data_IF_583477458411
#
_entry.id   IF_583477458411
#
_cell.length_a   1.000
_cell.length_b   1.000
_cell.length_c   1.000
_cell.angle_alpha   90.00
_cell.angle_beta   90.00
_cell.angle_gamma   90.00
#
_symmetry.space_group_name_H-M   'P 1'
#
loop_
_entity.id
_entity.type
_entity.pdbx_description
1 polymer ?
#
# COMPACT_ATOMS: atom_id res chain seq x y z
N UNK A 1 30.41 1.91 -2.04
CA UNK A 1 29.78 2.45 -3.06
C UNK A 1 29.03 1.14 -3.78
N UNK A 2 29.25 0.32 -4.47
CA UNK A 2 28.78 -0.65 -4.83
C UNK A 2 27.49 -1.05 -4.46
N UNK A 3 27.66 -1.80 -2.73
CA UNK A 3 26.48 -2.59 -2.40
C UNK A 3 25.68 -1.30 -2.04
N UNK A 4 25.94 0.19 -1.77
CA UNK A 4 24.70 1.06 -1.22
C UNK A 4 23.58 1.42 -2.89
N UNK A 5 24.44 1.09 -4.14
CA UNK A 5 23.14 1.49 -5.50
C UNK A 5 21.81 0.99 -5.25
N UNK A 6 21.56 -0.67 -4.86
CA UNK A 6 20.38 -0.81 -4.66
C UNK A 6 19.79 -0.54 -3.49
N UNK A 7 20.22 -0.11 -2.61
CA UNK A 7 19.61 0.64 -1.42
C UNK A 7 19.00 1.50 -1.86
N UNK A 8 19.29 2.53 -3.05
CA UNK A 8 18.75 3.15 -3.71
C UNK A 8 17.56 3.00 -4.43
N UNK A 9 17.83 1.92 -5.06
CA UNK A 9 16.76 1.23 -6.36
C UNK A 9 15.35 1.25 -4.74
N UNK A 10 15.81 0.03 -3.93
CA UNK A 10 14.74 -0.08 -3.07
C UNK A 10 14.11 1.05 -2.11
N UNK A 11 14.80 2.38 -1.72
CA UNK A 11 14.21 3.49 -1.23
C UNK A 11 13.02 4.06 -2.16
N UNK A 12 13.83 4.25 -3.63
CA UNK A 12 13.03 5.14 -4.83
C UNK A 12 11.82 3.62 -5.12
N UNK A 13 11.67 2.37 -4.96
CA UNK A 13 10.57 1.53 -5.35
C UNK A 13 9.73 1.88 -3.99
N UNK A 14 10.25 2.02 -3.11
CA UNK A 14 9.24 1.87 -1.92
C UNK A 14 8.52 3.38 -1.81
N UNK A 15 9.52 4.32 -2.33
CA UNK A 15 9.10 5.96 -2.07
C UNK A 15 7.35 5.44 -3.55
N UNK A 16 7.82 5.36 -4.54
CA UNK A 16 6.72 5.45 -5.19
C UNK A 16 5.60 4.96 -4.87
N UNK A 17 6.16 3.66 -4.45
CA UNK A 17 4.91 2.59 -3.60
C UNK A 17 4.04 3.11 -2.59
N UNK A 18 4.95 4.14 -1.78
CA UNK A 18 3.98 4.81 -0.60
C UNK A 18 3.65 5.56 -1.00
N UNK A 19 3.62 6.85 -2.56
CA UNK A 19 3.22 7.68 -2.85
C UNK A 19 2.49 7.23 -3.63
N UNK A 20 2.58 6.22 -4.58
CA UNK A 20 1.87 5.53 -5.33
C UNK A 20 0.07 4.83 -5.21
N UNK A 21 0.75 3.88 -4.62
CA UNK A 21 -0.06 3.00 -3.57
C UNK A 21 -1.18 3.47 -2.49
N UNK A 22 -0.04 4.35 -1.72
CA UNK A 22 -0.77 5.24 -0.86
C UNK A 22 -2.21 5.57 -1.09
N UNK A 23 -2.02 7.07 -2.37
CA UNK A 23 -3.38 7.55 -2.94
C UNK A 23 -4.13 6.57 -2.90
N UNK A 24 -4.16 5.21 -3.65
CA UNK A 24 -5.12 4.51 -4.15
C UNK A 24 -5.52 3.67 -2.81
N UNK A 25 -4.81 3.20 -1.83
CA UNK A 25 -5.54 2.94 -0.30
C UNK A 25 -6.20 3.65 0.38
N UNK A 26 -5.55 4.74 0.16
CA UNK A 26 -6.72 6.02 0.60
C UNK A 26 -7.66 6.64 0.30
N UNK A 27 -7.78 6.49 -1.05
CA UNK A 27 -9.20 6.02 -2.06
C UNK A 27 -10.25 5.62 -1.29
N UNK A 28 -9.59 3.80 -1.22
CA UNK A 28 -10.99 2.92 -0.48
C UNK A 28 -10.73 3.37 1.08
N UNK A 29 -9.73 4.17 2.49
CA UNK A 29 -10.39 4.90 3.20
C UNK A 29 -11.33 5.92 3.09
N UNK A 30 -11.23 6.33 2.14
CA UNK A 30 -12.13 7.69 1.94
C UNK A 30 -13.72 7.12 1.72
N UNK A 31 -13.98 5.79 1.11
CA UNK A 31 -14.93 5.17 0.53
C UNK A 31 -15.57 4.91 2.03
N UNK A 32 -14.91 4.44 2.47
CA UNK A 32 -15.63 3.90 4.29
C UNK A 32 -16.09 5.26 5.23
N UNK A 33 -15.24 5.85 5.17
CA UNK A 33 -15.22 7.21 5.97
C UNK A 33 -16.10 8.51 5.20
N UNK A 34 -16.63 8.29 3.95
CA UNK A 34 -17.83 9.09 3.67
C UNK A 34 -18.68 9.50 4.55
N UNK A 35 -18.92 10.47 4.97
CA UNK A 35 -19.83 10.85 5.79
C UNK A 35 -21.13 11.34 5.33
N UNK A 36 -22.31 11.59 5.39
CA UNK A 36 -23.30 12.33 4.89
C UNK A 36 -24.50 10.66 3.98
N UNK A 37 -25.63 11.49 3.72
CA UNK A 37 -26.34 10.49 2.97
C UNK A 37 -26.03 9.93 2.08
N UNK A 38 -26.76 8.93 1.45
CA UNK A 38 -26.53 7.54 0.10
C UNK A 38 -25.99 8.34 -1.30
N UNK A 39 -26.40 9.69 -1.32
CA UNK A 39 -25.93 10.03 -2.44
C UNK A 39 -24.28 10.70 -2.60
N UNK A 40 -23.81 11.04 -2.00
CA UNK A 40 -23.10 11.78 -1.13
C UNK A 40 -21.27 10.50 -1.25
N UNK A 41 -21.71 9.40 -0.66
CA UNK A 41 -21.01 8.18 -0.75
C UNK A 41 -20.73 7.52 -2.26
N UNK A 42 -22.09 7.29 -2.74
CA UNK A 42 -22.07 7.29 -4.07
C UNK A 42 -20.88 8.14 -5.18
N UNK A 43 -20.81 9.24 -4.46
CA UNK A 43 -20.25 10.41 -5.56
C UNK A 43 -18.93 10.49 -5.28
N UNK A 44 -18.38 10.55 -3.79
CA UNK A 44 -17.15 9.85 -3.28
C UNK A 44 -16.68 8.23 -3.83
N UNK A 45 -17.24 7.51 -3.90
CA UNK A 45 -16.94 5.70 -4.47
C UNK A 45 -16.70 6.05 -6.26
N UNK A 46 -17.48 7.11 -7.00
CA UNK A 46 -17.36 6.70 -8.43
C UNK A 46 -16.22 7.11 -8.81
N UNK A 47 -15.75 8.80 -8.29
CA UNK A 47 -15.38 9.37 -8.27
C UNK A 47 -13.92 9.14 -7.80
N UNK A 48 -13.82 8.34 -6.71
CA UNK A 48 -12.39 7.42 -6.66
C UNK A 48 -12.46 6.00 -7.38
N UNK A 49 -13.18 5.69 -8.12
CA UNK A 49 -13.11 4.41 -8.77
C UNK A 49 -12.54 5.04 -10.22
N UNK A 50 -13.26 6.14 -10.97
CA UNK A 50 -12.55 6.73 -11.75
C UNK A 50 -11.07 6.92 -11.56
N UNK A 51 -10.73 7.45 -10.79
CA UNK A 51 -9.66 8.42 -10.58
C UNK A 51 -8.21 7.25 -10.19
N UNK A 52 -8.93 6.08 -9.71
CA UNK A 52 -7.77 5.17 -9.30
C UNK A 52 -7.45 3.76 -9.99
N UNK A 53 -8.49 3.89 -10.92
CA UNK A 53 -8.66 2.44 -11.86
C UNK A 53 -6.99 1.87 -12.69
N UNK A 54 -6.78 2.80 -13.44
CA UNK A 54 -5.63 2.55 -14.22
C UNK A 54 -4.39 2.48 -13.30
N UNK A 55 -4.43 3.31 -12.09
CA UNK A 55 -2.96 3.65 -11.00
C UNK A 55 -3.21 1.74 -10.11
N UNK A 56 -4.04 1.39 -9.66
CA UNK A 56 -4.27 0.44 -8.92
C UNK A 56 -3.17 -1.20 -9.91
N UNK A 57 -2.94 -1.31 -10.90
CA UNK A 57 -2.06 -2.50 -11.75
C UNK A 57 -1.27 -1.94 -11.50
N UNK A 58 -0.63 -0.84 -11.86
CA UNK A 58 1.16 -0.24 -12.07
C UNK A 58 1.51 -0.12 -10.75
N UNK A 59 0.65 0.03 -9.70
CA UNK A 59 1.29 0.04 -7.99
C UNK A 59 1.76 -1.16 -7.72
N UNK A 60 1.48 -2.41 -7.87
CA UNK A 60 2.18 -3.66 -7.17
C UNK A 60 3.55 -3.56 -7.80
N UNK A 61 3.87 -3.39 -8.90
CA UNK A 61 4.52 -3.32 -9.68
C UNK A 61 6.12 -2.82 -8.91
N UNK A 62 5.81 -2.05 -8.41
CA UNK A 62 6.71 -1.16 -7.41
C UNK A 62 7.60 -2.33 -5.81
N UNK A 63 6.23 -2.91 -5.54
CA UNK A 63 6.32 -3.68 -4.06
C UNK A 63 7.18 -4.99 -4.57
N UNK A 64 7.01 -5.91 -6.00
CA UNK A 64 7.52 -6.65 -6.45
C UNK A 64 8.84 -6.54 -6.52
N UNK A 65 8.95 -5.23 -7.06
CA UNK A 65 10.31 -4.76 -7.70
C UNK A 65 11.53 -4.70 -6.18
N UNK A 66 10.69 -3.75 -5.17
CA UNK A 66 11.30 -3.78 -3.96
C UNK A 66 12.05 -5.38 -3.34
N UNK A 67 10.77 -5.65 -3.28
CA UNK A 67 11.27 -7.18 -2.70
C UNK A 67 12.20 -8.42 -3.69
N UNK A 68 12.28 -8.30 -4.97
CA UNK A 68 13.06 -8.91 -5.77
C UNK A 68 14.44 -8.56 -5.54
N UNK A 69 14.80 -6.86 -5.62
CA UNK A 69 15.84 -6.11 -5.74
C UNK A 69 16.38 -6.50 -4.10
N UNK A 70 16.03 -6.53 -3.28
CA UNK A 70 15.99 -6.71 -1.47
C UNK A 70 16.69 -8.28 -1.72
N UNK A 71 15.95 -9.09 -2.09
CA UNK A 71 16.59 -10.85 -2.26
C UNK A 71 17.02 -11.26 -2.57
N UNK A 72 17.68 -10.42 -4.14
CA UNK A 72 18.75 -10.53 -4.99
C UNK A 72 19.96 -10.01 -4.42
N UNK A 73 19.84 -8.52 -4.07
CA UNK A 73 21.12 -7.49 -3.28
C UNK A 73 21.65 -8.46 -1.75
N UNK A 74 20.65 -8.69 -1.43
CA UNK A 74 21.08 -8.46 0.54
C UNK A 74 19.97 -9.84 0.79
N UNK A 75 20.19 -11.07 0.18
CA UNK A 75 19.53 -12.61 0.47
C UNK A 75 19.56 -12.61 1.82
N UNK A 76 20.93 -12.27 2.93
CA UNK A 76 20.40 -12.70 4.26
C UNK A 76 19.69 -12.10 5.10
N UNK A 77 19.66 -10.05 4.20
CA UNK A 77 18.74 -9.35 5.02
C UNK A 77 17.12 -9.97 4.79
N UNK A 78 17.02 -10.15 3.79
CA UNK A 78 15.75 -10.58 3.21
C UNK A 78 15.03 -11.72 3.57
N UNK A 79 15.89 -12.77 3.87
CA UNK A 79 15.47 -13.82 4.71
C UNK A 79 15.00 -13.72 6.11
N UNK A 80 16.08 -12.65 6.94
CA UNK A 80 15.90 -12.46 7.95
C UNK A 80 14.64 -11.77 8.54
N UNK A 81 14.45 -10.82 7.17
CA UNK A 81 12.84 -10.07 8.09
C UNK A 81 11.83 -11.15 7.15
N UNK A 82 11.91 -11.54 6.03
CA UNK A 82 10.46 -12.14 5.60
C UNK A 82 10.31 -13.39 6.78
N UNK A 83 11.01 -14.08 7.83
CA UNK A 83 11.49 -15.48 8.44
C UNK A 83 10.62 -14.34 9.75
N UNK A 84 11.37 -13.69 9.82
CA UNK A 84 10.91 -12.89 11.41
C UNK A 84 9.40 -12.37 11.47
N UNK A 85 9.04 -11.41 9.99
CA UNK A 85 7.89 -10.66 9.87
C UNK A 85 6.64 -11.12 8.57
N UNK A 86 7.07 -12.63 9.04
CA UNK A 86 5.59 -13.66 8.17
C UNK A 86 4.24 -13.04 8.53
N UNK A 87 3.91 -12.92 9.98
CA UNK A 87 2.99 -12.37 10.19
C UNK A 87 2.12 -10.96 9.25
N UNK A 88 2.98 -9.84 9.65
CA UNK A 88 2.51 -8.85 8.81
C UNK A 88 2.72 -8.81 7.52
N UNK A 89 4.10 -9.18 6.65
CA UNK A 89 3.57 -9.68 5.44
C UNK A 89 2.63 -10.23 5.20
N UNK A 90 2.43 -11.48 5.60
CA UNK A 90 1.03 -12.18 5.18
C UNK A 90 -0.29 -11.59 5.17
N UNK A 91 -0.26 -10.61 5.89
CA UNK A 91 -2.14 -9.97 6.57
C UNK A 91 -1.90 -8.36 5.30
N UNK A 92 -0.59 -8.22 5.02
CA UNK A 92 -0.27 -7.47 3.78
C UNK A 92 -0.50 -7.96 2.27
N UNK A 93 -0.52 -9.11 2.12
CA UNK A 93 -0.39 -10.00 0.95
C UNK A 93 -2.29 -10.40 1.09
N UNK A 94 -2.75 -10.70 2.01
CA UNK A 94 -4.30 -11.17 2.34
C UNK A 94 -4.97 -9.83 1.61
N UNK A 95 -4.42 -8.64 2.51
CA UNK A 95 -5.02 -7.38 1.90
C UNK A 95 -5.30 -7.16 0.41
N UNK A 96 -3.78 -7.43 0.13
CA UNK A 96 -3.67 -6.85 -1.69
C UNK A 96 -4.36 -7.83 -2.53
N UNK A 97 -4.75 -9.42 -1.88
CA UNK A 97 -5.89 -10.52 -2.58
C UNK A 97 -7.09 -9.99 -2.54
N UNK A 98 -7.57 -9.72 -1.16
CA UNK A 98 -9.08 -9.09 -0.88
C UNK A 98 -9.06 -8.18 -1.69
N UNK A 99 -8.19 -7.11 -2.59
CA UNK A 99 -8.60 -6.08 -3.04
C UNK A 99 -8.57 -6.03 -4.20
N UNK A 100 -7.76 -7.05 -4.88
CA UNK A 100 -8.04 -7.50 -6.17
C UNK A 100 -9.09 -8.03 -6.60
N UNK A 101 -9.76 -8.73 -5.78
CA UNK A 101 -11.26 -9.38 -5.39
C UNK A 101 -12.21 -8.76 -5.48
N UNK A 102 -11.94 -7.77 -4.92
CA UNK A 102 -13.08 -6.77 -4.70
C UNK A 102 -13.33 -5.68 -5.94
N UNK A 103 -11.89 -5.58 -6.39
CA UNK A 103 -12.28 -4.59 -8.11
C UNK A 103 -12.84 -5.69 -9.09
N UNK A 104 -12.49 -6.76 -9.11
CA UNK A 104 -13.39 -7.98 -10.06
C UNK A 104 -14.58 -8.07 -9.52
N UNK A 105 -15.10 -8.57 -8.24
CA UNK A 105 -16.50 -8.73 -8.14
C UNK A 105 -17.27 -7.68 -7.71
N UNK A 106 -16.90 -6.95 -7.54
CA UNK A 106 -18.16 -5.66 -7.32
C UNK A 106 -18.82 -5.27 -8.28
N UNK A 107 -18.52 -5.35 -9.46
CA UNK A 107 -19.85 -4.89 -10.62
C UNK A 107 -20.59 -6.01 -10.55
N UNK A 108 -20.52 -7.43 -10.14
CA UNK A 108 -21.03 -8.46 -10.46
C UNK A 108 -21.77 -9.20 -9.24
N UNK A 109 -21.87 -8.65 -8.11
CA UNK A 109 -22.28 -8.90 -6.44
C UNK A 109 -23.15 -7.94 -6.15
N UNK A 110 -24.74 -8.65 -5.93
CA UNK A 110 -26.08 -8.00 -5.33
C UNK A 110 -25.66 -7.39 -4.18
N UNK A 111 -24.39 -8.22 -3.42
CA UNK A 111 -24.03 -7.82 -2.02
C UNK A 111 -22.75 -6.97 -1.81
N UNK A 112 -23.31 -5.17 -1.94
CA UNK A 112 -22.63 -4.28 -2.51
C UNK A 112 -21.96 -4.13 -1.34
N UNK A 113 -22.21 -4.00 -0.28
CA UNK A 113 -22.32 -3.54 1.24
C UNK A 113 -21.22 -4.61 1.35
N UNK A 114 -20.97 -5.95 1.07
CA UNK A 114 -19.98 -6.90 1.85
C UNK A 114 -18.56 -6.88 1.11
N UNK A 115 -18.71 -6.61 0.04
CA UNK A 115 -17.64 -6.45 -0.95
C UNK A 115 -16.97 -4.80 -0.82
N UNK A 116 -17.68 -4.31 -0.45
CA UNK A 116 -17.38 -3.01 0.11
C UNK A 116 -16.71 -2.91 1.29
N UNK A 117 -17.04 -3.56 2.41
CA UNK A 117 -16.15 -3.48 3.69
C UNK A 117 -14.67 -4.46 3.45
N UNK A 118 -15.10 -5.70 2.92
CA UNK A 118 -13.97 -5.79 2.17
C UNK A 118 -13.00 -5.12 1.19
N UNK A 119 -13.18 -4.11 0.50
CA UNK A 119 -12.35 -2.97 0.07
C UNK A 119 -12.08 -2.31 0.68
N UNK A 120 -12.89 -1.46 1.92
CA UNK A 120 -12.28 -1.04 2.59
C UNK A 120 -11.20 -1.15 4.18
N UNK A 121 -11.61 -2.37 4.85
CA UNK A 121 -11.26 -2.97 5.62
C UNK A 121 -9.45 -3.32 4.91
N UNK A 122 -9.55 -4.02 3.17
CA UNK A 122 -8.09 -4.25 3.14
C UNK A 122 -7.24 -3.09 2.83
N UNK A 123 -7.87 -1.67 2.17
CA UNK A 123 -7.23 -0.74 2.15
C UNK A 123 -6.79 0.23 3.57
N UNK A 124 -7.16 -0.74 4.78
CA UNK A 124 -6.54 -0.18 5.68
C UNK A 124 -5.44 -1.04 6.18
N UNK A 125 -5.75 -2.49 5.91
CA UNK A 125 -5.26 -3.68 6.29
C UNK A 125 -3.67 -3.66 6.20
N UNK A 126 -3.48 -3.25 4.57
CA UNK A 126 -1.86 -3.33 3.81
C UNK A 126 -1.24 -2.60 4.16
N UNK A 127 -1.64 -1.02 4.04
CA UNK A 127 -0.72 -0.24 4.74
C UNK A 127 -0.25 -0.08 5.67
N UNK A 128 -1.47 -0.47 6.84
CA UNK A 128 -1.04 -0.36 8.28
C UNK A 128 0.00 -1.88 8.19
N UNK A 129 -0.29 -3.23 7.73
CA UNK A 129 0.51 -4.38 8.03
C UNK A 129 1.98 -4.21 7.40
N UNK A 130 2.28 -3.22 6.46
CA UNK A 130 3.61 -3.03 5.64
C UNK A 130 4.29 -2.15 6.48
N UNK A 131 3.27 -0.75 6.69
CA UNK A 131 4.20 0.24 7.92
C UNK A 131 4.47 -0.39 9.18
N UNK A 132 3.83 -1.49 9.59
CA UNK A 132 4.13 -2.69 11.04
C UNK A 132 5.46 -3.33 10.59
N UNK A 133 5.45 -3.37 9.40
CA UNK A 133 6.85 -4.39 8.79
C UNK A 133 8.13 -3.22 8.95
N UNK A 134 7.90 -2.22 7.77
CA UNK A 134 8.82 -1.37 8.44
C UNK A 134 9.02 -0.60 9.83
N UNK A 135 8.91 -0.52 10.59
CA UNK A 135 9.09 -0.23 11.62
C UNK A 135 9.49 -1.41 12.34
N UNK A 136 9.38 -2.36 12.15
CA UNK A 136 10.11 -3.33 12.90
C UNK A 136 11.77 -3.58 12.51
N UNK A 137 11.69 -3.31 11.40
CA UNK A 137 13.23 -3.28 10.70
C UNK A 137 13.60 -1.70 11.24
N UNK A 138 13.24 -1.04 11.04
CA UNK A 138 13.54 0.38 11.67
C UNK A 138 13.80 0.37 12.83
N UNK A 139 12.67 0.21 13.97
CA UNK A 139 13.08 0.07 15.43
C UNK A 139 14.30 -1.30 16.11
N UNK A 140 14.85 -2.21 14.66
CA UNK A 140 15.91 -2.94 15.14
C UNK A 140 15.42 -4.07 15.71
N UNK A 141 14.55 -4.53 15.54
CA UNK A 141 14.08 -5.78 15.98
C UNK A 141 13.54 -7.02 15.29
N UNK A 142 14.31 -6.84 14.25
CA UNK A 142 14.76 -8.07 13.10
C UNK A 142 16.06 -8.38 13.42
N UNK A 143 16.02 -9.41 14.00
CA UNK A 143 17.37 -10.25 13.91
C UNK A 143 18.12 -10.76 12.99
N UNK A 144 19.41 -10.63 12.64
CA UNK A 144 20.09 -11.79 11.65
C UNK A 144 19.71 -12.95 11.82
N UNK A 145 19.23 -14.06 11.10
CA UNK A 145 19.38 -15.35 10.75
C UNK A 145 17.55 -15.19 10.62
N UNK A 146 17.42 -16.76 9.92
CA UNK A 146 16.33 -17.22 9.20
C UNK A 146 15.34 -17.43 10.59
N UNK A 147 14.21 -17.10 10.90
CA UNK A 147 13.41 -17.65 12.11
C UNK A 147 13.84 -16.95 13.70
N UNK A 148 15.10 -16.40 13.39
CA UNK A 148 15.83 -15.75 14.97
C UNK A 148 14.89 -14.81 15.91
N UNK A 149 13.73 -14.38 15.19
CA UNK A 149 13.44 -13.37 15.21
C UNK A 149 11.55 -13.86 15.79
N UNK A 150 11.08 -13.36 17.14
CA UNK A 150 9.52 -13.62 17.26
C UNK A 150 8.32 -13.04 16.17
N UNK A 151 7.51 -14.01 15.89
CA UNK A 151 7.10 -14.02 14.66
C UNK A 151 5.71 -12.46 15.04
N UNK A 152 5.46 -12.17 16.44
CA UNK A 152 4.32 -11.71 16.75
C UNK A 152 5.08 -10.39 17.81
N UNK A 153 6.34 -10.63 18.50
CA UNK A 153 6.65 -9.14 19.31
C UNK A 153 7.41 -8.60 18.29
N UNK A 154 7.90 -9.20 17.38
CA UNK A 154 8.64 -8.30 16.48
C UNK A 154 8.02 -6.83 15.99
N UNK A 155 6.76 -7.44 15.61
CA UNK A 155 6.14 -6.00 14.82
C UNK A 155 5.18 -5.74 16.18
N UNK A 156 4.78 -5.93 16.90
CA UNK A 156 3.56 -5.69 17.92
C UNK A 156 5.03 -4.90 18.91
N UNK A 157 4.69 -3.89 18.64
CA UNK A 157 5.83 -3.05 19.40
C UNK A 157 5.31 -1.52 18.75
N UNK A 158 5.23 -0.53 20.09
CA UNK A 158 5.44 0.85 20.07
C UNK A 158 5.69 1.67 18.73
N UNK A 159 7.09 1.30 18.06
CA UNK A 159 7.16 1.78 17.17
C UNK A 159 6.90 1.74 15.85
N UNK A 160 6.53 0.25 15.34
CA UNK A 160 6.05 -0.18 14.78
C UNK A 160 4.46 -0.23 14.35
N UNK A 161 3.78 -0.26 15.42
CA UNK A 161 2.37 0.12 15.38
C UNK A 161 1.86 1.89 14.90
N UNK A 162 2.89 2.65 15.57
CA UNK A 162 3.16 3.75 14.99
C UNK A 162 2.85 4.13 13.78
N UNK A 163 4.39 3.69 13.38
CA UNK A 163 4.56 3.58 11.73
C UNK A 163 3.30 2.59 10.75
N UNK A 164 3.08 2.02 10.93
CA UNK A 164 1.61 1.27 10.19
C UNK A 164 0.13 2.18 10.70
N UNK A 165 0.48 2.86 11.61
CA UNK A 165 -0.74 3.81 11.70
C UNK A 165 -0.64 5.39 10.90
N UNK A 166 0.50 5.69 10.83
CA UNK A 166 1.25 7.00 10.07
C UNK A 166 0.88 6.20 8.35
N UNK A 167 1.61 5.11 8.31
CA UNK A 167 1.06 4.90 7.01
C UNK A 167 -0.39 4.66 6.47
N UNK A 168 -1.46 4.32 7.13
CA UNK A 168 -2.64 4.91 7.18
C UNK A 168 -3.23 6.15 6.99
N UNK A 169 -2.92 6.82 7.35
CA UNK A 169 -2.96 8.21 7.49
C UNK A 169 -1.91 9.18 6.58
N UNK A 170 -1.22 8.53 6.20
CA UNK A 170 0.04 8.86 5.15
C UNK A 170 -1.18 8.97 3.90
N UNK A 171 -1.68 7.41 3.55
CA UNK A 171 -2.51 7.07 2.37
C UNK A 171 -3.50 7.80 2.58
N UNK A 172 -4.63 8.21 3.44
CA UNK A 172 -5.20 8.85 3.49
C UNK A 172 -5.25 10.40 3.34
N UNK A 173 -4.24 11.18 3.50
CA UNK A 173 -3.74 12.67 3.31
C UNK A 173 -3.35 12.29 1.55
N UNK A 174 -2.56 11.26 1.35
CA UNK A 174 -2.38 11.28 -0.02
C UNK A 174 -3.44 11.14 -1.20
N UNK A 175 -4.45 10.38 -0.56
CA UNK A 175 -5.87 10.00 -1.45
C UNK A 175 -6.24 11.43 -1.77
N UNK A 176 -6.69 12.18 -0.30
CA UNK A 176 -7.44 12.74 -0.35
C UNK A 176 -7.00 14.35 -1.41
N UNK A 177 -5.83 14.68 -1.72
CA UNK A 177 -5.38 15.44 -2.17
C UNK A 177 -5.13 15.05 -3.71
N UNK A 178 -5.04 13.97 -4.05
CA UNK A 178 -5.01 13.74 -5.55
C UNK A 178 -6.71 13.57 -5.99
N UNK A 179 -7.42 13.18 -5.37
CA UNK A 179 -9.18 13.18 -5.42
C UNK A 179 -9.42 14.68 -5.59
N UNK A 180 -9.05 15.82 -4.66
CA UNK A 180 -9.61 17.12 -4.75
C UNK A 180 -8.62 17.66 -6.38
N UNK A 181 -7.81 16.86 -6.54
CA UNK A 181 -6.74 17.49 -7.85
C UNK A 181 -7.86 17.12 -9.18
N UNK A 182 -8.23 15.55 -9.15
CA UNK A 182 -9.28 15.12 -10.00
C UNK A 182 -10.76 15.67 -10.14
N UNK A 183 -11.30 15.77 -8.82
CA UNK A 183 -12.72 16.51 -9.06
C UNK A 183 -12.40 17.98 -9.80
N UNK A 184 -11.54 18.70 -9.87
CA UNK A 184 -11.01 19.79 -10.37
C UNK A 184 -10.90 19.80 -11.78
N UNK A 185 -10.35 18.72 -11.60
CA UNK A 185 -10.10 18.47 -13.58
C UNK A 185 -11.31 18.03 -13.99
N UNK A 186 -12.41 17.42 -13.41
CA UNK A 186 -13.72 16.85 -14.11
C UNK A 186 -14.74 17.97 -13.84
N UNK A 187 -14.30 19.11 -12.80
CA UNK A 187 -15.58 20.56 -12.91
C UNK A 187 -16.37 20.05 -11.93
N UNK A 188 -16.05 19.02 -10.82
CA UNK A 188 -17.12 18.97 -10.07
C UNK A 188 -16.54 19.33 -7.96
N UNK A 189 -17.29 20.96 -8.51
CA UNK A 189 -16.81 22.00 -7.15
C UNK A 189 -17.24 21.53 -5.87
N UNK A 190 -18.47 20.44 -5.60
CA UNK A 190 -18.67 20.00 -4.75
C UNK A 190 -17.77 18.90 -3.77
N UNK A 191 -17.21 18.12 -4.66
CA UNK A 191 -15.85 16.95 -4.40
C UNK A 191 -14.86 17.55 -3.97
N UNK A 192 -14.43 18.85 -5.20
CA UNK A 192 -13.54 19.48 -4.40
C UNK A 192 -13.27 19.70 -3.25
N UNK A 193 -14.44 20.80 -2.96
CA UNK A 193 -14.26 21.09 -1.37
C UNK A 193 -14.69 20.46 -0.28
N UNK A 194 -14.95 19.35 -0.63
CA UNK A 194 -15.34 17.89 0.27
C UNK A 194 -14.16 17.66 0.57
N UNK A 195 -12.84 16.99 -0.77
CA UNK A 195 -11.84 16.33 -0.63
C UNK A 195 -10.35 17.69 -0.06
N UNK A 196 -10.56 19.40 -0.45
CA UNK A 196 -9.94 20.00 0.22
C UNK A 196 -10.11 20.01 1.57
N UNK A 197 -10.92 19.85 2.66
CA UNK A 197 -11.24 19.67 3.38
C UNK A 197 -10.47 18.76 4.15
N UNK A 198 -11.11 17.21 3.39
CA UNK A 198 -10.31 16.25 3.65
C UNK A 198 -8.79 15.98 3.55
N UNK A 199 -7.99 16.91 2.95
CA UNK A 199 -6.70 16.91 2.67
C UNK A 199 -6.11 17.71 3.55
N UNK A 200 -6.51 19.28 4.04
CA UNK A 200 -6.18 20.04 4.93
C UNK A 200 -6.39 19.40 6.88
N UNK A 201 -7.38 18.71 6.92
CA UNK A 201 -7.54 17.93 8.19
C UNK A 201 -6.42 16.34 8.15
N UNK A 202 -6.58 15.73 7.38
CA UNK A 202 -5.74 14.44 7.25
C UNK A 202 -4.38 15.04 6.98
N UNK A 203 -3.95 15.95 6.46
CA UNK A 203 -2.62 16.23 6.43
C UNK A 203 -2.03 17.18 7.96
N UNK A 204 -3.00 17.93 8.80
CA UNK A 204 -2.56 18.14 10.00
C UNK A 204 -2.17 16.99 10.86
N UNK A 205 -3.42 16.14 10.96
CA UNK A 205 -3.56 14.93 11.67
C UNK A 205 -2.27 13.79 11.41
N UNK A 206 -2.11 13.77 9.96
CA UNK A 206 -0.64 13.14 9.44
C UNK A 206 0.08 13.64 10.29
N UNK A 207 0.56 15.17 9.75
CA UNK A 207 1.98 15.78 10.61
C UNK A 207 1.46 15.67 12.21
N UNK A 208 0.80 16.02 13.06
CA UNK A 208 0.76 15.45 14.20
C UNK A 208 0.77 14.37 14.29
N UNK A 209 0.48 13.02 13.88
CA UNK A 209 1.09 11.40 13.88
C UNK A 209 2.51 11.26 13.83
N UNK A 210 2.61 12.34 12.66
CA UNK A 210 4.22 12.25 12.30
C UNK A 210 5.02 12.69 13.71
N UNK A 211 5.19 13.57 14.34
CA UNK A 211 5.60 14.46 15.23
C UNK A 211 5.48 13.66 17.00
N UNK A 212 4.38 13.05 16.73
CA UNK A 212 4.43 11.81 17.72
C UNK A 212 5.00 10.63 17.80
N UNK A 213 5.19 10.40 16.31
CA UNK A 213 5.81 9.31 16.09
C UNK A 213 7.24 9.19 16.39
N UNK A 214 7.62 10.55 16.12
CA UNK A 214 8.93 11.12 16.79
C UNK A 214 9.59 10.36 17.75
N UNK A 215 8.82 10.96 19.08
CA UNK A 215 8.70 11.25 19.82
C UNK A 215 8.76 9.50 20.48
N UNK A 216 7.87 8.36 20.09
CA UNK A 216 8.17 7.32 20.27
C UNK A 216 9.32 6.72 19.70
N UNK A 217 9.98 7.59 18.62
CA UNK A 217 10.82 6.82 18.28
C UNK A 217 12.18 7.31 18.92
N UNK A 218 12.37 8.17 19.54
CA UNK A 218 13.09 8.47 20.48
C UNK A 218 13.59 7.76 22.18
N UNK A 219 12.02 7.01 22.47
CA UNK A 219 11.91 6.31 23.64
C UNK A 219 12.20 5.06 22.82
N UNK A 220 11.60 4.36 22.08
CA UNK A 220 12.00 2.68 21.63
C UNK A 220 12.82 2.38 20.86
N UNK A 221 13.32 3.35 19.77
CA UNK A 221 14.38 3.33 18.91
C UNK A 221 15.38 4.14 18.83
N UNK A 222 16.30 4.59 20.22
CA UNK A 222 17.05 5.67 20.13
C UNK A 222 18.70 5.57 18.84
N UNK A 223 18.78 4.16 18.36
CA UNK A 223 19.97 4.32 17.39
C UNK A 223 19.45 5.24 15.83
N UNK A 224 18.14 4.88 15.82
CA UNK A 224 17.42 5.47 14.48
C UNK A 224 17.36 7.19 15.14
N UNK A 225 16.37 7.42 15.81
CA UNK A 225 16.46 8.94 16.85
C UNK A 225 17.98 9.31 16.61
N UNK A 226 18.70 9.12 16.47
CA UNK A 226 20.01 9.47 16.78
C UNK A 226 20.43 9.96 14.75
N UNK A 227 19.86 9.01 13.93
CA UNK A 227 20.17 9.43 12.36
C UNK A 227 19.10 10.51 12.53
N UNK A 228 17.75 10.51 12.77
CA UNK A 228 17.23 11.66 12.29
C UNK A 228 17.63 13.11 13.39
N UNK A 229 17.98 13.02 14.09
CA UNK A 229 18.67 14.44 14.36
C UNK A 229 19.89 14.73 14.00
N UNK A 230 20.66 14.13 13.05
CA UNK A 230 22.09 14.35 12.78
C UNK A 230 21.91 14.11 11.14
N UNK A 231 22.70 15.13 10.28
CA UNK A 231 23.49 14.70 9.00
C UNK A 231 22.09 14.59 8.19
N UNK A 232 22.07 13.78 7.48
CA UNK A 232 21.47 13.92 6.19
C UNK A 232 19.55 13.34 6.52
N UNK A 233 19.58 12.61 8.10
CA UNK A 233 18.28 12.03 8.30
C UNK A 233 17.46 13.26 8.40
N UNK A 234 17.98 14.25 9.57
CA UNK A 234 17.62 15.74 10.22
C UNK A 234 17.16 16.13 8.72
N UNK A 235 17.98 16.34 7.42
CA UNK A 235 17.83 17.32 6.48
C UNK A 235 16.94 16.99 5.52
N UNK A 236 16.17 15.24 5.56
CA UNK A 236 15.42 14.73 4.70
C UNK A 236 13.74 15.11 6.13
N UNK A 237 14.02 15.10 7.21
CA UNK A 237 13.19 15.83 7.80
C UNK A 237 12.37 17.05 7.56
N UNK A 238 13.86 17.54 7.69
CA UNK A 238 13.23 19.15 7.23
C UNK A 238 12.60 19.24 5.97
N UNK A 239 12.69 18.95 4.81
CA UNK A 239 12.52 18.44 3.36
C UNK A 239 11.09 17.92 3.68
N UNK A 240 10.91 17.01 4.48
CA UNK A 240 9.29 16.39 4.76
C UNK A 240 8.41 17.53 5.32
N UNK A 241 8.53 18.27 6.96
CA UNK A 241 8.06 19.43 7.08
C UNK A 241 7.89 19.90 6.32
N UNK A 242 8.80 20.56 5.57
CA UNK A 242 8.73 21.97 4.27
C UNK A 242 7.69 21.68 3.39
N UNK A 243 7.99 19.99 3.33
CA UNK A 243 6.96 20.18 1.67
C UNK A 243 5.60 19.75 2.71
N UNK A 244 4.98 19.06 3.14
CA UNK A 244 4.23 18.83 4.28
C UNK A 244 3.26 20.52 4.29
N UNK A 245 4.23 21.18 4.79
CA UNK A 245 3.45 22.61 5.14
C UNK A 245 3.25 22.87 3.37
N UNK A 246 4.37 23.37 2.75
CA UNK A 246 3.58 23.85 1.18
C UNK A 246 2.45 22.69 0.59
N UNK A 247 2.50 21.56 1.14
CA UNK A 247 1.18 21.12 0.32
C UNK A 247 -0.03 21.63 0.76
N UNK A 248 0.10 22.01 2.46
CA UNK A 248 -1.09 22.04 3.29
C UNK A 248 -1.20 23.65 2.46
N UNK A 249 -0.44 24.73 2.28
CA UNK A 249 -0.56 25.86 1.82
C UNK A 249 -0.76 25.69 0.59
N UNK A 250 -0.91 25.39 -0.63
CA UNK A 250 -1.08 24.93 -1.69
C UNK A 250 -2.50 24.68 -1.94
N UNK A 251 -2.87 23.31 -1.15
CA UNK A 251 -4.39 23.17 -1.22
C UNK A 251 -4.91 24.17 -0.37
N UNK A 252 -4.28 24.99 0.69
CA UNK A 252 -5.13 25.91 1.08
C UNK A 252 -5.66 26.81 0.16
N UNK A 253 -4.37 26.97 -0.88
CA UNK A 253 -4.67 28.61 -1.93
C UNK A 253 -5.53 27.53 -3.30
N UNK A 254 -5.66 26.29 -2.92
CA UNK A 254 -6.38 25.39 -4.53
C UNK A 254 -5.47 25.34 -5.46
N UNK A 255 -4.31 25.43 -5.06
CA UNK A 255 -3.63 24.95 -6.58
C UNK A 255 -2.96 23.11 -6.23
N UNK A 256 -4.02 22.74 -6.79
CA UNK A 256 -3.53 21.15 -6.26
C UNK A 256 -2.23 20.29 -7.54
N UNK A 257 -2.37 20.49 -8.15
CA UNK A 257 -1.00 20.17 -9.27
C UNK A 257 0.18 20.49 -8.52
N UNK A 258 0.80 21.48 -8.48
CA UNK A 258 1.93 21.38 -7.39
C UNK A 258 2.12 21.10 -5.83
N UNK A 259 0.68 21.02 -5.38
CA UNK A 259 0.42 20.08 -3.85
C UNK A 259 0.52 18.77 -4.04
N UNK A 260 -0.01 18.30 -5.49
CA UNK A 260 0.51 16.88 -5.92
C UNK A 260 2.15 16.18 -5.17
N UNK A 261 2.91 17.06 -6.46
CA UNK A 261 4.01 16.92 -6.67
C UNK A 261 4.91 16.91 -5.08
N UNK A 262 4.42 18.18 -4.01
CA UNK A 262 4.84 18.89 -2.77
C UNK A 262 4.46 17.95 -2.08
N UNK A 263 3.32 17.06 -1.90
CA UNK A 263 3.25 15.81 -1.20
C UNK A 263 3.90 14.34 -1.60
N UNK A 264 3.43 14.15 -2.52
CA UNK A 264 4.82 12.84 -3.14
C UNK A 264 6.28 12.98 -2.62
N UNK A 265 6.41 14.48 -2.51
CA UNK A 265 8.38 14.89 -2.30
C UNK A 265 8.33 14.88 -0.37
N UNK A 266 6.97 15.21 0.21
CA UNK A 266 7.35 15.19 1.73
C UNK A 266 6.64 13.36 1.87
N UNK A 267 6.44 12.71 1.27
CA UNK A 267 6.30 11.34 1.77
C UNK A 267 7.62 10.59 1.39
N UNK A 268 8.21 10.83 0.03
CA UNK A 268 9.39 10.45 -0.59
C UNK A 268 10.96 10.93 0.47
N UNK A 269 10.31 11.75 1.04
CA UNK A 269 11.61 12.30 2.05
C UNK A 269 11.61 11.12 3.62
N UNK A 270 10.32 11.40 4.07
CA UNK A 270 10.03 10.73 4.80
C UNK A 270 11.00 8.92 4.29
N UNK A 271 10.55 8.12 3.67
CA UNK A 271 11.37 7.31 3.32
C UNK A 271 12.54 7.02 3.23
N UNK A 272 13.21 7.82 2.56
CA UNK A 272 14.67 8.58 2.24
C UNK A 272 15.19 8.41 3.95
N UNK A 273 14.63 9.73 4.07
CA UNK A 273 15.18 10.03 5.66
C UNK A 273 15.42 8.49 6.74
N UNK A 274 14.34 8.09 6.60
CA UNK A 274 14.65 6.33 7.32
C UNK A 274 15.57 5.38 6.57
N UNK A 275 16.17 5.53 5.47
CA UNK A 275 16.55 5.08 5.09
C UNK A 275 18.51 5.50 5.27
N UNK A 276 18.30 6.60 5.08
CA UNK A 276 19.59 7.38 5.39
C UNK A 276 19.99 7.76 6.92
N UNK A 277 19.12 7.56 7.83
CA UNK A 277 18.84 7.15 9.44
C UNK A 277 19.61 6.07 9.93
N UNK A 278 19.24 4.88 9.48
CA UNK A 278 19.92 3.69 9.61
C UNK A 278 21.08 3.11 8.99
N UNK A 279 21.72 4.12 7.91
CA UNK A 279 23.13 3.90 7.81
C UNK A 279 24.66 3.86 8.70
N UNK A 280 25.03 2.73 8.95
CA UNK A 280 25.59 2.41 7.81
C UNK A 280 24.76 0.62 8.26
N UNK A 281 24.23 0.48 9.16
CA UNK A 281 23.55 -0.71 9.57
C UNK A 281 22.07 -1.15 8.35
N UNK A 282 22.10 -2.49 8.45
CA UNK A 282 20.77 -3.04 7.56
C UNK A 282 19.88 -3.22 8.27
N UNK A 283 20.32 -4.34 9.28
CA UNK A 283 20.06 -5.13 10.78
C UNK A 283 20.93 -4.96 11.51
N UNK A 284 20.04 -5.18 13.03
CA UNK A 284 21.12 -5.41 14.10
C UNK A 284 22.26 -5.93 13.81
N UNK A 285 23.52 -5.58 14.31
CA UNK A 285 24.33 -6.58 13.75
C UNK A 285 25.00 -6.58 12.46
N UNK A 286 24.38 -6.11 11.34
CA UNK A 286 24.23 -6.29 10.05
C UNK A 286 24.33 -5.11 9.12
N UNK A 287 25.84 -5.12 8.73
CA UNK A 287 25.97 -3.49 7.94
C UNK A 287 25.27 -3.93 6.35
N UNK A 288 25.21 -2.77 5.56
CA UNK A 288 24.94 -3.03 4.02
C UNK A 288 25.86 -3.98 3.83
N UNK A 289 27.33 -3.48 3.97
CA UNK A 289 28.32 -3.90 3.02
C UNK A 289 28.46 -5.65 3.20
N UNK A 290 28.15 -6.22 4.41
CA UNK A 290 28.24 -7.57 4.99
C UNK A 290 26.84 -8.55 4.92
N UNK A 291 25.84 -7.57 4.60
CA UNK A 291 24.75 -8.14 3.92
C UNK A 291 24.33 -8.12 2.39
N UNK A 292 25.27 -7.53 1.92
CA UNK A 292 25.64 -7.41 0.44
C UNK A 292 25.61 -9.05 -0.52
N UNK A 293 24.69 -9.18 -1.49
CA UNK A 293 25.26 -9.93 -2.49
C UNK A 293 26.83 -9.74 -3.42
N UNK A 294 27.45 -11.06 -3.87
CA UNK A 294 28.79 -11.03 -4.83
C UNK A 294 28.70 -10.09 -5.26
N UNK A 295 29.94 -9.57 -5.35
CA UNK A 295 30.49 -8.55 -6.55
C UNK A 295 29.50 -8.79 -8.17
N UNK A 296 29.28 -10.06 -8.64
CA UNK A 296 28.47 -10.37 -10.01
C UNK A 296 27.21 -10.36 -9.77
N UNK A 297 26.51 -10.47 -8.68
CA UNK A 297 25.14 -10.63 -8.65
C UNK A 297 25.04 -8.97 -8.28
N UNK A 298 25.53 -8.24 -7.68
CA UNK A 298 25.13 -6.94 -7.52
C UNK A 298 25.47 -5.95 -8.60
N UNK A 299 26.37 -6.36 -9.73
CA UNK A 299 26.43 -6.02 -11.16
C UNK A 299 25.19 -6.19 -12.17
N UNK A 300 24.69 -7.70 -11.84
CA UNK A 300 23.72 -7.97 -12.67
C UNK A 300 22.52 -7.37 -12.23
N UNK A 301 22.46 -7.12 -10.68
CA UNK A 301 21.16 -6.77 -10.48
C UNK A 301 21.15 -5.32 -10.80
N UNK A 302 22.29 -3.97 -11.03
CA UNK A 302 22.51 -2.91 -11.23
C UNK A 302 21.97 -2.70 -12.67
N UNK A 303 22.68 -3.93 -13.66
CA UNK A 303 22.18 -3.63 -15.03
C UNK A 303 20.78 -3.73 -15.23
N UNK A 304 20.51 -4.91 -14.46
CA UNK A 304 18.94 -5.35 -15.09
C UNK A 304 17.92 -4.29 -14.82
N UNK A 305 18.21 -3.59 -13.88
CA UNK A 305 17.30 -2.15 -13.25
C UNK A 305 17.93 -1.11 -14.48
N UNK A 306 18.65 -0.93 -14.75
CA UNK A 306 18.89 -0.07 -15.84
C UNK A 306 18.45 -0.36 -16.82
N UNK A 307 18.09 -1.28 -17.75
CA UNK A 307 18.08 -1.81 -18.75
C UNK A 307 15.77 -1.67 -18.60
N UNK A 308 15.70 -2.64 -17.33
CA UNK A 308 14.08 -2.47 -17.36
C UNK A 308 13.58 -1.32 -17.21
N UNK A 309 14.33 -0.15 -16.62
CA UNK A 309 13.52 1.37 -16.16
C UNK A 309 13.62 1.64 -17.35
N UNK A 310 14.36 1.62 -18.79
CA UNK A 310 14.25 2.24 -20.50
C UNK A 310 12.89 1.66 -20.66
N UNK A 311 12.60 0.03 -20.61
CA UNK A 311 11.25 0.13 -20.69
C UNK A 311 10.07 0.95 -20.13
N UNK A 312 10.15 0.56 -18.69
CA UNK A 312 9.38 0.42 -17.49
C UNK A 312 8.86 2.37 -17.67
N UNK A 313 9.77 3.38 -17.51
CA UNK A 313 9.90 4.34 -17.75
C UNK A 313 8.86 4.89 -18.66
N UNK A 314 9.25 4.65 -19.99
CA UNK A 314 8.38 5.26 -21.14
C UNK A 314 7.24 4.34 -21.17
N UNK A 315 6.99 3.46 -20.36
CA UNK A 315 5.50 2.98 -20.87
C UNK A 315 4.74 3.62 -19.89
N UNK A 316 5.53 4.16 -18.67
CA UNK A 316 4.37 4.37 -18.08
C UNK A 316 4.13 6.11 -18.24
N UNK A 317 5.02 6.72 -18.67
CA UNK A 317 4.98 8.27 -19.39
C UNK A 317 3.92 8.16 -19.82
N UNK A 318 3.94 6.89 -21.24
CA UNK A 318 2.90 6.92 -22.07
C UNK A 318 1.38 6.82 -21.44
N UNK A 319 1.44 5.12 -20.88
CA UNK A 319 0.42 5.28 -19.87
C UNK A 319 -0.57 7.08 -19.04
N UNK A 320 0.53 7.71 -18.09
CA UNK A 320 -0.25 8.51 -17.20
C UNK A 320 -0.52 9.97 -18.58
N UNK A 321 0.14 10.19 -19.60
CA UNK A 321 -0.05 10.45 -20.61
C UNK A 321 -1.54 10.74 -21.46
N UNK A 322 -1.52 9.67 -21.36
CA UNK A 322 -2.69 9.13 -22.29
C UNK A 322 -3.51 9.18 -21.72
N UNK A 323 -4.14 8.91 -20.21
CA UNK A 323 -4.84 9.39 -19.17
C UNK A 323 -4.97 10.60 -18.88
N UNK A 324 -4.24 11.51 -18.56
CA UNK A 324 -4.10 12.66 -18.34
C UNK A 324 -4.69 13.85 -19.36
N UNK A 325 -4.73 13.09 -20.66
CA UNK A 325 -5.32 13.92 -22.22
C UNK A 325 -6.79 13.56 -22.55
N UNK A 326 -7.30 12.38 -21.86
CA UNK A 326 -8.51 11.96 -21.59
C UNK A 326 -8.75 10.66 -22.76
N UNK A 327 -7.80 10.60 -23.55
CA UNK A 327 -7.89 9.73 -24.71
C UNK A 327 -8.29 8.16 -24.15
N UNK A 328 -8.28 7.82 -22.80
CA UNK A 328 -8.78 6.62 -22.31
C UNK A 328 -10.39 7.21 -21.29
N UNK A 329 -10.94 7.91 -21.41
CA UNK A 329 -11.83 8.55 -20.60
C UNK A 329 -12.93 7.47 -21.49
N UNK A 330 -13.08 6.50 -20.79
CA UNK A 330 -14.51 5.66 -21.78
C UNK A 330 -15.60 6.32 -21.67
N UNK A 331 -15.79 6.66 -22.86
CA UNK A 331 -17.35 7.89 -23.03
C UNK A 331 -18.70 6.29 -22.25
N UNK A 332 -19.39 7.35 -21.44
CA UNK A 332 -20.50 6.83 -20.85
C UNK A 332 -21.50 5.63 -21.75
N UNK A 333 -21.04 4.27 -21.65
CA UNK A 333 -22.36 3.59 -21.71
C UNK A 333 -22.63 2.93 -20.64
N UNK A 334 -23.64 3.26 -20.60
CA UNK A 334 -25.00 3.29 -20.01
C UNK A 334 -24.74 1.92 -19.82
N UNK A 335 -24.67 0.82 -19.01
CA UNK A 335 -24.56 -0.31 -19.31
C UNK A 335 -25.99 -0.75 -18.58
N UNK A 336 -26.71 -1.68 -20.39
CA UNK A 336 -28.23 -2.11 -20.36
C UNK A 336 -28.98 -2.78 -18.94
N UNK A 337 -29.81 -2.29 -18.27
CA UNK A 337 -30.12 -2.89 -16.93
C UNK A 337 -30.47 -4.48 -17.58
N UNK A 338 -30.36 -5.47 -17.25
CA UNK A 338 -30.46 -6.95 -17.13
C UNK A 338 -31.54 -6.98 -16.21
N UNK A 339 -32.64 -7.59 -16.47
CA UNK A 339 -34.39 -7.77 -16.42
C UNK A 339 -34.51 -8.60 -14.60
N UNK A 340 -34.77 -8.35 -14.13
CA UNK A 340 -34.77 -8.81 -12.45
C UNK A 340 -34.92 -10.48 -12.28
N UNK A 341 -35.71 -11.03 -13.65
CA UNK A 341 -35.95 -12.30 -13.54
C UNK A 341 -34.32 -13.45 -13.51
N UNK A 342 -33.61 -12.79 -14.07
CA UNK A 342 -32.55 -13.93 -14.76
C UNK A 342 -31.50 -13.58 -13.12
N UNK A 343 -31.79 -12.55 -12.44
CA UNK A 343 -30.82 -11.88 -11.31
C UNK A 343 -30.88 -12.61 -9.91
N UNK A 344 -32.13 -13.43 -9.81
CA UNK A 344 -32.62 -14.00 -8.60
C UNK A 344 -31.69 -15.78 -9.11
N UNK A 345 -32.17 -16.15 -9.86
CA UNK A 345 -31.37 -17.69 -9.83
C UNK A 345 -29.65 -17.58 -10.07
N UNK A 346 -28.95 -16.70 -10.27
CA UNK A 346 -27.37 -16.55 -10.15
C UNK A 346 -27.03 -16.66 -8.89
N UNK A 347 -28.01 -15.76 -7.89
CA UNK A 347 -27.42 -14.88 -6.76
C UNK A 347 -27.58 -16.22 -5.78
N UNK A 348 -28.59 -17.26 -5.98
CA UNK A 348 -28.53 -18.09 -5.21
C UNK A 348 -27.73 -19.05 -5.13
N UNK A 349 -27.25 -19.91 -6.44
CA UNK A 349 -26.40 -20.62 -6.57
C UNK A 349 -24.94 -20.08 -6.36
N UNK A 350 -24.42 -18.48 -6.10
CA UNK A 350 -22.85 -18.29 -5.92
C UNK A 350 -23.40 -18.20 -4.01
N UNK A 351 -24.05 -17.98 -3.14
CA UNK A 351 -23.95 -17.69 -2.00
C UNK A 351 -23.31 -18.52 -1.27
N UNK A 352 -23.51 -20.03 -1.32
CA UNK A 352 -22.82 -20.93 -0.46
C UNK A 352 -21.27 -20.98 -0.55
N UNK A 353 -20.74 -20.99 -1.81
CA UNK A 353 -19.98 -20.97 -2.17
C UNK A 353 -18.71 -19.66 -1.82
N UNK A 354 -19.49 -18.54 -1.87
CA UNK A 354 -19.16 -17.34 -1.06
C UNK A 354 -18.53 -17.43 0.56
N UNK A 355 -19.53 -17.74 1.06
CA UNK A 355 -19.15 -18.52 2.56
C UNK A 355 -18.55 -19.68 3.10
N UNK A 356 -18.15 -20.61 1.82
CA UNK A 356 -17.51 -21.66 1.81
C UNK A 356 -15.98 -20.61 2.02
N UNK A 357 -16.13 -19.74 0.40
CA UNK A 357 -14.41 -19.34 0.58
C UNK A 357 -14.22 -18.31 1.39
N UNK A 358 -14.75 -17.77 1.91
CA UNK A 358 -14.47 -16.64 3.38
C UNK A 358 -14.18 -17.63 4.66
N UNK A 359 -14.92 -18.64 5.21
CA UNK A 359 -14.86 -20.03 6.02
C UNK A 359 -13.44 -20.18 6.20
N UNK A 360 -13.21 -20.45 5.06
CA UNK A 360 -12.31 -21.16 4.17
C UNK A 360 -10.60 -21.18 5.01
N UNK A 361 -10.51 -19.31 4.19
CA UNK A 361 -9.96 -18.05 4.22
C UNK A 361 -9.60 -17.60 6.13
N UNK A 362 -10.91 -17.66 6.72
CA UNK A 362 -10.49 -17.24 8.17
C UNK A 362 -9.89 -18.38 9.07
N UNK A 363 -10.71 -19.66 8.39
CA UNK A 363 -10.02 -21.33 9.04
C UNK A 363 -9.09 -21.40 9.08
N UNK A 364 -8.68 -21.08 7.39
CA UNK A 364 -6.94 -20.88 6.80
C UNK A 364 -5.72 -20.40 7.78
N UNK A 365 -6.45 -19.38 7.91
CA UNK A 365 -5.48 -18.08 8.69
C UNK A 365 -5.23 -18.25 10.15
N UNK A 366 -5.90 -19.24 10.59
CA UNK A 366 -6.50 -19.19 12.54
C UNK A 366 -5.17 -20.74 12.18
N UNK A 367 -5.66 -21.42 11.08
CA UNK A 367 -4.47 -22.71 11.39
C UNK A 367 -3.30 -22.48 10.75
N UNK A 368 -3.11 -21.48 10.31
CA UNK A 368 -1.73 -20.96 9.77
C UNK A 368 -0.86 -20.23 10.99
N UNK A 369 -1.41 -20.03 11.79
CA UNK A 369 -0.90 -18.68 12.51
C UNK A 369 -0.95 -19.43 14.45
N UNK A 370 -2.03 -20.36 14.77
CA UNK A 370 -2.09 -20.32 16.18
C UNK A 370 -1.94 -22.37 16.26
N UNK A 371 -1.52 -23.09 14.98
CA UNK A 371 -1.20 -24.47 14.87
C UNK A 371 0.44 -24.48 15.15
N UNK A 372 0.22 -25.49 16.22
CA UNK A 372 1.73 -25.26 17.15
C UNK A 372 2.62 -26.27 16.35
N UNK A 373 2.05 -27.31 15.40
CA UNK A 373 2.44 -28.53 14.82
C UNK A 373 2.52 -28.90 13.18
N UNK A 374 3.26 -28.89 12.53
CA UNK A 374 3.54 -29.35 11.15
C UNK A 374 2.57 -29.33 10.09
N UNK A 375 1.58 -30.24 10.71
CA UNK A 375 0.40 -30.46 9.85
C UNK A 375 -0.82 -29.23 10.11
N UNK A 376 -0.71 -28.64 11.13
CA UNK A 376 -1.87 -27.57 11.42
C UNK A 376 -1.71 -26.23 10.03
N UNK A 377 -0.11 -26.06 10.02
CA UNK A 377 0.47 -25.30 8.79
C UNK A 377 0.32 -25.64 7.43
N UNK A 378 0.20 -26.66 7.46
CA UNK A 378 -0.51 -27.20 6.16
C UNK A 378 -2.14 -27.34 5.42
N UNK A 379 -2.98 -27.69 6.77
CA UNK A 379 -4.41 -27.40 6.65
C UNK A 379 -4.70 -26.04 6.37
N UNK A 380 -3.92 -24.91 7.08
CA UNK A 380 -3.84 -23.80 7.09
C UNK A 380 -3.79 -23.12 5.66
N UNK A 381 -2.29 -23.68 5.12
CA UNK A 381 -2.18 -23.15 3.51
C UNK A 381 -3.41 -23.59 2.61
N UNK A 382 -3.79 -25.22 2.61
CA UNK A 382 -4.65 -25.41 2.13
C UNK A 382 -5.81 -24.59 1.95
N UNK A 383 -6.51 -24.15 3.19
CA UNK A 383 -7.78 -24.04 3.57
C UNK A 383 -7.49 -22.36 3.02
N UNK A 384 -6.35 -21.74 2.85
CA UNK A 384 -6.55 -20.76 1.99
C UNK A 384 -6.34 -20.69 0.69
N UNK A 385 -5.33 -21.39 0.07
CA UNK A 385 -5.49 -21.93 -1.46
C UNK A 385 -7.16 -22.31 -2.25
N UNK A 386 -7.46 -22.81 -0.82
CA UNK A 386 -9.16 -23.79 -1.32
C UNK A 386 -9.92 -22.14 -1.05
N UNK A 387 -9.59 -21.17 -0.42
CA UNK A 387 -10.43 -20.02 -0.01
C UNK A 387 -10.26 -18.79 -1.63
N UNK A 388 -9.25 -18.98 -1.75
CA UNK A 388 -9.03 -17.70 -2.90
C UNK A 388 -9.21 -19.00 -4.38
N UNK A 389 -9.03 -19.93 -4.43
CA UNK A 389 -9.65 -20.98 -5.30
C UNK A 389 -11.19 -20.95 -5.74
N UNK A 390 -12.38 -20.65 -4.45
CA UNK A 390 -12.86 -20.68 -4.72
C UNK A 390 -13.85 -19.15 -4.85
N UNK A 391 -13.11 -18.04 -4.66
CA UNK A 391 -13.45 -17.05 -4.33
C UNK A 391 -12.67 -16.18 -6.18
N UNK A 392 -11.93 -17.08 -7.24
CA UNK A 392 -11.36 -17.12 -7.99
C UNK A 392 -12.50 -18.07 -9.12
N UNK A 393 -12.96 -19.05 -8.60
CA UNK A 393 -13.99 -19.99 -9.48
C UNK A 393 -15.18 -19.14 -9.64
N UNK A 394 -15.72 -18.16 -8.25
CA UNK A 394 -16.91 -17.28 -8.33
C UNK A 394 -16.37 -16.09 -9.15
N UNK A 395 -15.47 -15.78 -9.68
CA UNK A 395 -15.28 -14.44 -10.57
C UNK A 395 -15.29 -14.90 -11.72
N UNK A 396 -14.77 -16.41 -11.90
CA UNK A 396 -14.88 -16.65 -13.16
C UNK A 396 -16.59 -17.24 -13.97
N UNK A 397 -17.29 -18.14 -12.81
CA UNK A 397 -18.57 -18.74 -12.84
C UNK A 397 -19.84 -17.63 -12.71
N UNK A 398 -19.30 -16.37 -12.06
CA UNK A 398 -20.32 -15.72 -12.15
C UNK A 398 -20.63 -15.40 -13.71
N UNK A 399 -21.92 -15.04 -14.41
CA UNK A 399 -22.05 -15.10 -15.66
C UNK A 399 -21.47 -13.68 -16.35
N UNK A 400 -20.35 -13.79 -17.39
CA UNK A 400 -20.18 -12.70 -17.75
C UNK A 400 -21.62 -12.37 -18.50
N UNK A 401 -21.99 -11.03 -17.73
CA UNK A 401 -22.50 -9.98 -18.60
C UNK A 401 -21.59 -9.80 -19.72
N UNK A 402 -22.11 -10.77 -21.38
CA UNK A 402 -21.40 -9.78 -22.36
C UNK A 402 -21.50 -8.58 -22.62
N UNK A 403 -21.01 -7.82 -22.80
CA UNK A 403 -20.58 -6.48 -23.10
C UNK A 403 -20.74 -6.35 -24.33
#
# INVERSE_FOLDING_TARGET
MLPEIPIAFILLGLAAYTVLAGADFGAGFWTLVAGGGHASRTATRDHARHAMGPVWEANHVWLIFVLVVCWTAYPVAFGSITSTLAVPLFAAAVGIILRGAAYVLRPQLRQARAVESLFALSSILTPFALGTAVGAIASGRVPVGNAAGDPVTSWFNPTSLMIGTLAVATSAYLAAVYLAADAVRLGERALEGDFRARALWAGVAMGALAVAGLLVVRVDAPSLWAGFVRGAGLAMVIVSGVAGVGTLMLVWRRRYDPARISAALAVAAIVAGWGLAQRPTFLPGLTIEQAAAGRSTLIAVIVSVAIGAVVLIPSLILLFGLFLHGHLDASSETPERPSDIGRESAARRTRPIAIFAIAALVIGVGFTFFGDQGWTFTIGVAGMVAGAGSAYFLAVTAPTVNA
#
